data_IF_533625558853
#
_entry.id   IF_533625558853
#
_cell.length_a   1.000
_cell.length_b   1.000
_cell.length_c   1.000
_cell.angle_alpha   90.00
_cell.angle_beta   90.00
_cell.angle_gamma   90.00
#
_symmetry.space_group_name_H-M   'P 1'
#
loop_
_entity.id
_entity.type
_entity.pdbx_description
1 polymer ?
#
# COMPACT_ATOMS: atom_id res chain seq x y z
N UNK A 1 -16.79 25.86 7.85
CA UNK A 1 -16.67 25.35 6.42
C UNK A 1 -15.68 24.62 6.89
N UNK A 2 -14.42 24.77 7.51
CA UNK A 2 -13.17 24.15 7.94
C UNK A 2 -13.41 22.66 7.93
N UNK A 3 -14.49 22.46 8.82
CA UNK A 3 -14.28 21.05 8.92
C UNK A 3 -14.87 20.09 7.71
N UNK A 4 -15.49 20.46 6.45
CA UNK A 4 -15.54 19.57 5.84
C UNK A 4 -14.30 19.58 4.62
N UNK A 5 -13.73 20.80 4.50
CA UNK A 5 -12.04 20.56 4.35
C UNK A 5 -11.22 19.87 4.64
N UNK A 6 -11.47 19.71 5.65
CA UNK A 6 -10.34 18.79 6.53
C UNK A 6 -10.94 17.31 6.64
N UNK A 7 -12.20 17.22 5.87
CA UNK A 7 -12.67 15.80 5.94
C UNK A 7 -12.10 15.30 4.48
N UNK A 8 -11.86 16.20 3.69
CA UNK A 8 -11.78 16.49 2.11
C UNK A 8 -10.31 16.08 2.15
N UNK A 9 -9.76 17.01 2.87
CA UNK A 9 -7.73 16.58 2.62
C UNK A 9 -7.15 15.00 3.64
N UNK A 10 -8.36 14.50 4.26
CA UNK A 10 -8.55 13.41 5.15
C UNK A 10 -8.58 12.25 4.14
N UNK A 11 -9.71 12.55 3.44
CA UNK A 11 -9.41 11.53 1.87
C UNK A 11 -8.60 11.31 1.06
N UNK A 12 -7.96 12.75 0.43
CA UNK A 12 -7.11 12.47 -0.52
C UNK A 12 -6.37 12.02 -0.47
N UNK A 13 -5.47 12.17 1.07
CA UNK A 13 -3.98 11.48 1.36
C UNK A 13 -4.51 10.15 1.67
N UNK A 14 -5.28 9.79 2.21
CA UNK A 14 -5.58 8.08 1.58
C UNK A 14 -5.69 7.56 0.33
N UNK A 15 -6.34 8.31 -0.54
CA UNK A 15 -6.52 7.94 -2.09
C UNK A 15 -5.28 7.99 -2.68
N UNK A 16 -3.96 8.95 -1.89
CA UNK A 16 -2.78 9.21 -2.76
C UNK A 16 -1.82 7.84 -2.17
N UNK A 17 -2.28 7.29 -0.75
CA UNK A 17 -0.87 6.45 -0.39
C UNK A 17 -1.74 5.09 -1.19
N UNK A 18 -3.17 4.92 -1.36
CA UNK A 18 -3.40 3.49 -1.87
C UNK A 18 -2.79 3.66 -3.26
N UNK A 19 -3.54 4.69 -4.09
CA UNK A 19 -2.80 4.34 -5.19
C UNK A 19 -1.08 4.39 -5.58
N UNK A 20 -0.43 4.68 -4.85
CA UNK A 20 1.01 4.63 -4.88
C UNK A 20 1.58 3.08 -4.68
N UNK A 21 0.65 2.15 -3.85
CA UNK A 21 0.40 0.98 -2.97
C UNK A 21 0.10 -0.16 -4.71
N UNK A 22 -1.37 0.19 -4.93
CA UNK A 22 -1.56 -0.02 -6.12
C UNK A 22 -0.68 -0.26 -7.67
N UNK A 23 0.35 1.02 -7.87
CA UNK A 23 1.40 0.97 -8.54
C UNK A 23 2.05 0.06 -8.47
N UNK A 24 2.80 0.52 -7.25
CA UNK A 24 4.09 -0.83 -7.31
C UNK A 24 3.33 -2.44 -7.52
N UNK A 25 1.96 -2.55 -6.79
CA UNK A 25 1.49 -4.00 -6.80
C UNK A 25 1.61 -4.24 -8.57
N UNK A 26 0.75 -3.05 -9.56
CA UNK A 26 0.66 -3.44 -10.84
C UNK A 26 2.11 -3.69 -11.16
N UNK A 27 2.71 -2.94 -11.37
CA UNK A 27 4.24 -3.02 -11.63
C UNK A 27 4.47 -4.23 -11.33
N UNK A 28 4.67 -5.06 -10.08
CA UNK A 28 4.31 -6.29 -9.78
C UNK A 28 4.02 -7.60 -10.19
N UNK A 29 2.85 -7.19 -10.87
CA UNK A 29 1.73 -8.05 -11.23
C UNK A 29 2.68 -8.20 -12.77
N UNK A 30 2.85 -6.94 -13.59
CA UNK A 30 3.45 -7.18 -14.89
C UNK A 30 5.23 -7.71 -14.73
N UNK A 31 5.62 -7.56 -13.64
CA UNK A 31 7.05 -8.36 -13.65
C UNK A 31 6.89 -9.71 -13.71
N UNK A 32 6.12 -10.09 -12.69
CA UNK A 32 5.64 -11.70 -12.53
C UNK A 32 5.11 -12.21 -13.82
N UNK A 33 4.03 -12.01 -14.80
CA UNK A 33 3.74 -11.97 -15.73
C UNK A 33 4.54 -12.31 -16.86
N UNK A 34 5.51 -11.62 -17.19
CA UNK A 34 6.77 -11.44 -17.61
C UNK A 34 8.23 -12.58 -17.53
N UNK A 35 7.96 -12.38 -16.04
CA UNK A 35 8.74 -13.90 -15.65
C UNK A 35 8.72 -15.11 -15.99
N UNK A 36 7.25 -15.41 -15.63
CA UNK A 36 6.33 -16.69 -15.84
C UNK A 36 6.43 -16.79 -17.35
N UNK A 37 6.35 -16.30 -18.05
CA UNK A 37 6.62 -16.19 -19.89
C UNK A 37 7.92 -17.16 -20.21
N UNK A 38 8.83 -16.21 -19.09
CA UNK A 38 10.28 -16.21 -19.85
C UNK A 38 10.60 -17.68 -19.29
N UNK A 39 10.17 -18.44 -18.30
CA UNK A 39 10.19 -19.55 -17.55
C UNK A 39 9.75 -20.66 -18.48
N UNK A 40 8.14 -20.02 -19.00
CA UNK A 40 7.19 -21.28 -19.73
C UNK A 40 8.34 -21.75 -21.20
N UNK A 41 8.72 -20.48 -21.27
CA UNK A 41 9.91 -20.66 -22.73
C UNK A 41 10.86 -21.51 -22.32
N UNK A 42 11.52 -21.20 -21.62
CA UNK A 42 12.68 -21.46 -21.02
C UNK A 42 12.85 -23.11 -20.75
N UNK A 43 11.83 -23.78 -20.81
CA UNK A 43 11.45 -25.02 -20.48
C UNK A 43 11.37 -25.57 -19.07
N UNK A 44 11.07 -24.85 -18.07
CA UNK A 44 10.58 -24.87 -16.76
C UNK A 44 11.47 -24.83 -15.69
N UNK A 45 12.25 -24.03 -15.83
CA UNK A 45 13.15 -24.65 -14.44
C UNK A 45 13.03 -24.13 -13.12
N UNK A 46 11.85 -23.97 -12.89
CA UNK A 46 11.05 -23.32 -11.58
C UNK A 46 11.70 -22.23 -10.72
N UNK A 47 12.77 -21.49 -11.49
CA UNK A 47 13.53 -20.66 -11.00
C UNK A 47 12.87 -19.38 -10.69
N UNK A 48 11.63 -19.32 -11.32
CA UNK A 48 10.51 -18.36 -10.58
C UNK A 48 10.10 -18.09 -9.51
N UNK A 49 10.05 -19.44 -8.76
CA UNK A 49 9.43 -19.40 -7.49
C UNK A 49 10.51 -18.35 -6.52
N UNK A 50 11.58 -18.67 -6.83
CA UNK A 50 12.30 -17.43 -6.06
C UNK A 50 12.21 -15.73 -5.80
N UNK A 51 12.19 -15.48 -7.05
CA UNK A 51 11.49 -13.82 -7.16
C UNK A 51 9.86 -13.61 -7.01
N UNK A 52 8.86 -14.82 -6.87
CA UNK A 52 7.88 -14.90 -6.71
C UNK A 52 8.07 -14.92 -5.08
N UNK A 53 8.58 -15.73 -4.56
CA UNK A 53 8.34 -15.96 -2.92
C UNK A 53 8.84 -14.49 -1.68
N UNK A 54 10.18 -13.93 -2.55
CA UNK A 54 11.20 -12.86 -2.31
C UNK A 54 10.00 -11.55 -2.41
N UNK A 55 9.50 -11.26 -3.07
CA UNK A 55 8.81 -10.35 -3.90
C UNK A 55 7.26 -10.07 -3.77
N UNK A 56 6.76 -11.45 -3.45
CA UNK A 56 5.51 -11.24 -2.22
C UNK A 56 5.66 -11.21 -1.11
N UNK A 57 6.74 -11.53 -0.18
CA UNK A 57 6.89 -11.39 1.03
C UNK A 57 6.76 -9.74 0.76
N UNK A 58 7.44 -8.87 0.21
CA UNK A 58 7.76 -7.57 0.47
C UNK A 58 6.58 -7.08 -0.42
N UNK A 59 5.70 -7.04 -1.34
CA UNK A 59 4.40 -6.75 -1.20
C UNK A 59 3.43 -6.75 -0.59
N UNK A 60 3.38 -8.11 0.46
CA UNK A 60 2.38 -8.21 1.41
C UNK A 60 2.62 -7.52 2.91
N UNK A 61 4.43 -7.14 3.03
CA UNK A 61 4.74 -6.46 3.96
C UNK A 61 3.70 -5.05 3.74
N UNK A 62 4.69 -4.24 2.63
CA UNK A 62 4.08 -3.31 2.25
C UNK A 62 2.26 -3.01 2.13
N UNK A 63 1.56 -3.87 1.63
CA UNK A 63 0.32 -3.85 1.96
C UNK A 63 -0.20 -3.77 3.44
N UNK A 64 0.16 -4.56 4.41
CA UNK A 64 0.11 -4.70 5.61
C UNK A 64 0.51 -3.21 6.51
N UNK A 65 1.50 -2.83 5.49
CA UNK A 65 1.81 -1.68 5.82
C UNK A 65 0.72 -0.44 5.67
N UNK A 66 0.51 -0.27 4.85
CA UNK A 66 -0.27 0.67 3.85
C UNK A 66 -1.64 0.58 4.54
N UNK A 67 -2.45 -0.72 4.87
CA UNK A 67 -3.26 -0.87 5.54
C UNK A 67 -3.63 -0.79 6.82
N UNK A 68 -2.60 -1.03 7.87
CA UNK A 68 -2.46 -0.63 9.49
C UNK A 68 -1.61 1.20 9.53
N UNK A 69 -1.06 1.33 8.92
CA UNK A 69 -0.60 2.51 8.97
C UNK A 69 -1.82 3.58 8.78
N UNK A 70 -2.45 3.01 7.47
CA UNK A 70 -4.07 4.09 7.35
C UNK A 70 -4.87 4.40 8.56
N UNK A 71 -4.79 3.18 9.41
CA UNK A 71 -6.18 3.14 10.39
C UNK A 71 -5.71 3.63 11.78
N UNK A 72 -4.26 3.38 12.12
CA UNK A 72 -3.22 3.87 13.60
C UNK A 72 -3.34 5.00 13.65
N UNK A 73 -2.95 5.44 12.08
CA UNK A 73 -2.61 7.25 12.43
C UNK A 73 -3.12 7.95 12.69
N UNK A 74 -4.48 7.82 11.73
CA UNK A 74 -5.76 8.38 11.78
C UNK A 74 -5.99 8.11 13.17
N UNK A 75 -6.60 7.45 13.71
CA UNK A 75 -7.01 7.07 14.78
C UNK A 75 -6.16 8.24 16.17
N UNK A 76 -4.86 8.07 16.22
CA UNK A 76 -4.12 9.06 16.57
C UNK A 76 -4.06 10.22 16.49
N UNK A 77 -4.14 10.72 15.66
CA UNK A 77 -4.45 12.12 14.62
C UNK A 77 -5.41 12.56 15.30
N UNK A 78 -6.78 12.41 15.21
CA UNK A 78 -8.25 12.03 15.66
C UNK A 78 -8.23 12.28 17.04
N UNK A 79 -7.86 11.90 17.79
CA UNK A 79 -7.33 11.69 19.12
C UNK A 79 -6.48 13.09 19.62
N UNK A 80 -4.83 13.29 18.70
CA UNK A 80 -4.60 14.46 18.83
C UNK A 80 -5.46 15.98 19.07
N UNK A 81 -6.23 16.17 17.62
CA UNK A 81 -6.96 17.05 17.61
C UNK A 81 -7.82 17.11 18.72
N UNK A 82 -8.89 16.25 18.69
CA UNK A 82 -9.73 16.33 20.20
C UNK A 82 -9.18 16.70 21.13
N UNK A 83 -7.81 16.27 22.17
CA UNK A 83 -6.73 16.70 23.18
C UNK A 83 -6.75 17.90 23.25
N UNK A 84 -6.12 18.36 21.92
CA UNK A 84 -6.24 20.29 21.31
C UNK A 84 -7.41 21.04 21.51
N UNK A 85 -8.36 20.86 21.49
CA UNK A 85 -9.84 21.84 21.65
C UNK A 85 -10.41 21.53 22.55
N UNK A 86 -10.31 20.67 23.40
CA UNK A 86 -10.35 20.52 24.85
C UNK A 86 -9.49 21.09 25.76
N UNK A 87 -8.93 21.62 25.63
CA UNK A 87 -7.04 22.13 26.01
C UNK A 87 -7.48 23.44 26.13
N UNK A 88 -8.30 24.11 24.59
CA UNK A 88 -8.09 25.69 24.58
C UNK A 88 -10.06 26.02 24.82
#
# INVERSE_FOLDING_TARGET
MEERDDKLLRAQERVKELKKFYNHLAVYLVIMVVLFFIDYSDGGSWWVHWPIIGWGIFVVLQGISVSKFGKGWEDKKIKEIMEKEEKE
#
